data_IF_578945370603
#
_entry.id   IF_578945370603
#
_cell.length_a   1.000
_cell.length_b   1.000
_cell.length_c   1.000
_cell.angle_alpha   90.00
_cell.angle_beta   90.00
_cell.angle_gamma   90.00
#
_symmetry.space_group_name_H-M   'P 1'
#
loop_
_entity.id
_entity.type
_entity.pdbx_description
1 polymer ?
#
# COMPACT_ATOMS: atom_id res chain seq x y z
N UNK A 1 -16.16 38.40 -33.08
CA UNK A 1 -15.34 38.92 -32.52
C UNK A 1 -15.23 38.88 -31.09
N UNK A 2 -13.98 38.68 -30.05
CA UNK A 2 -13.52 39.46 -28.90
C UNK A 2 -14.10 38.62 -27.95
N UNK A 3 -13.25 38.10 -27.22
CA UNK A 3 -12.15 37.76 -26.17
C UNK A 3 -12.10 36.75 -25.57
N UNK A 4 -11.10 35.29 -26.36
CA UNK A 4 -10.24 34.98 -25.48
C UNK A 4 -9.43 35.38 -24.47
N UNK A 5 -9.63 34.69 -22.96
CA UNK A 5 -8.73 35.19 -22.04
C UNK A 5 -7.41 33.87 -21.92
N UNK A 6 -6.29 34.43 -22.79
CA UNK A 6 -5.11 33.19 -21.78
C UNK A 6 -4.89 32.78 -20.42
N UNK A 7 -4.63 31.38 -20.25
CA UNK A 7 -4.24 30.90 -19.36
C UNK A 7 -3.05 30.86 -18.85
N UNK A 8 -1.80 31.55 -18.30
CA UNK A 8 -0.80 31.27 -18.42
C UNK A 8 -0.34 29.92 -18.12
N UNK A 9 0.43 29.46 -19.05
CA UNK A 9 1.29 28.57 -18.85
C UNK A 9 2.59 28.33 -17.74
N UNK A 10 2.71 27.96 -16.81
CA UNK A 10 3.78 28.29 -15.91
C UNK A 10 5.04 26.87 -16.58
N UNK A 11 6.09 27.26 -16.96
CA UNK A 11 7.13 26.70 -17.22
C UNK A 11 7.91 26.84 -15.64
N UNK A 12 8.15 25.47 -15.15
CA UNK A 12 9.36 25.27 -14.34
C UNK A 12 10.85 25.18 -15.03
N UNK A 13 11.83 26.32 -15.05
CA UNK A 13 13.23 26.10 -15.27
C UNK A 13 13.79 25.36 -14.16
N UNK A 14 14.65 24.46 -14.51
CA UNK A 14 15.59 23.49 -13.68
C UNK A 14 16.67 24.39 -13.42
N UNK A 15 17.59 24.91 -11.82
CA UNK A 15 18.80 24.51 -11.70
C UNK A 15 19.45 24.88 -10.24
N UNK A 16 20.06 24.15 -10.55
CA UNK A 16 21.38 24.31 -9.69
C UNK A 16 21.25 24.72 -7.93
N UNK A 17 22.02 23.29 -7.29
CA UNK A 17 22.77 23.51 -5.97
C UNK A 17 22.61 24.67 -5.30
N UNK A 18 22.69 24.39 -3.70
CA UNK A 18 23.49 25.30 -2.63
C UNK A 18 22.76 25.63 -1.33
N UNK A 19 23.10 24.88 -0.53
CA UNK A 19 22.87 24.41 0.82
C UNK A 19 21.93 25.22 1.82
N UNK A 20 21.39 24.52 2.63
CA UNK A 20 20.32 25.50 3.86
C UNK A 20 19.62 25.79 3.64
N UNK A 21 18.07 25.43 4.61
CA UNK A 21 16.94 26.26 4.89
C UNK A 21 15.78 26.07 3.78
N UNK A 22 14.91 24.84 4.21
CA UNK A 22 13.37 24.87 4.17
C UNK A 22 13.20 23.55 3.19
N UNK A 23 13.29 22.05 3.41
CA UNK A 23 12.14 21.45 2.82
C UNK A 23 10.65 21.64 4.10
N UNK A 24 9.43 22.19 3.43
CA UNK A 24 8.77 22.18 4.06
C UNK A 24 7.62 22.06 2.17
N UNK A 25 7.77 20.55 1.27
CA UNK A 25 6.73 20.65 0.95
C UNK A 25 7.23 18.66 0.68
N UNK A 26 6.52 18.47 1.54
CA UNK A 26 6.41 17.06 1.75
C UNK A 26 5.18 16.75 2.91
N UNK A 27 3.63 17.08 2.64
CA UNK A 27 3.21 17.34 3.63
C UNK A 27 1.77 18.24 3.27
N UNK A 28 0.86 18.32 1.87
CA UNK A 28 0.15 18.48 1.72
C UNK A 28 -1.15 18.24 0.58
N UNK A 29 -0.99 16.94 1.18
CA UNK A 29 -2.51 16.09 0.68
C UNK A 29 -3.32 15.85 1.52
N UNK A 30 -3.40 16.33 2.89
CA UNK A 30 -4.23 15.75 4.25
C UNK A 30 -5.22 16.84 4.21
N UNK A 31 -5.79 18.06 3.74
CA UNK A 31 -6.73 18.81 4.15
C UNK A 31 -7.60 19.61 2.65
N UNK A 32 -8.15 18.35 1.91
CA UNK A 32 -8.99 18.93 0.81
C UNK A 32 -10.25 18.07 0.35
N UNK A 33 -11.05 17.77 1.77
CA UNK A 33 -12.01 17.58 1.21
C UNK A 33 -12.87 17.22 2.63
N UNK A 34 -12.94 18.69 3.42
CA UNK A 34 -13.93 18.87 4.48
C UNK A 34 -14.58 20.16 4.80
N UNK A 35 -15.01 20.70 3.43
CA UNK A 35 -16.26 21.84 3.01
C UNK A 35 -17.79 20.88 2.94
N UNK A 36 -18.50 21.18 3.50
CA UNK A 36 -18.52 21.63 4.77
C UNK A 36 -20.14 21.04 5.33
N UNK A 37 -19.63 21.20 6.73
CA UNK A 37 -20.71 20.82 7.45
C UNK A 37 -21.30 19.28 8.41
N UNK A 38 -19.99 18.57 7.84
CA UNK A 38 -19.87 17.07 9.00
C UNK A 38 -19.59 17.40 10.65
N UNK A 39 -20.64 16.91 11.12
CA UNK A 39 -20.63 17.38 12.18
C UNK A 39 -18.72 17.33 13.36
N UNK A 40 -18.23 18.93 13.70
CA UNK A 40 -16.77 18.46 14.17
C UNK A 40 -15.91 17.35 14.93
N UNK A 41 -17.38 17.20 16.04
CA UNK A 41 -17.19 16.14 16.73
C UNK A 41 -17.41 14.65 16.03
N UNK A 42 -17.58 14.34 14.76
CA UNK A 42 -17.86 13.23 13.86
C UNK A 42 -16.07 13.18 13.12
N UNK A 43 -15.58 14.02 13.13
CA UNK A 43 -14.44 13.92 12.25
C UNK A 43 -13.40 13.82 13.60
N UNK A 44 -13.42 14.25 14.66
CA UNK A 44 -12.67 14.50 15.54
C UNK A 44 -12.85 12.70 16.03
N UNK A 45 -14.33 11.98 16.15
CA UNK A 45 -14.09 10.41 16.69
C UNK A 45 -13.49 10.03 15.35
N UNK A 46 -13.92 9.89 13.65
CA UNK A 46 -13.54 8.98 13.01
C UNK A 46 -11.83 9.24 12.74
N UNK A 47 -11.43 10.60 12.86
CA UNK A 47 -9.92 10.77 13.27
C UNK A 47 -9.31 10.27 14.21
N UNK A 48 -9.71 9.99 15.70
CA UNK A 48 -9.24 8.91 16.89
C UNK A 48 -9.28 7.56 16.01
N UNK A 49 -10.45 7.06 15.68
CA UNK A 49 -10.29 5.83 15.66
C UNK A 49 -9.49 5.38 14.40
N UNK A 50 -9.45 6.12 12.94
CA UNK A 50 -8.48 5.75 12.02
C UNK A 50 -6.73 5.88 12.96
N UNK A 51 -6.54 6.67 13.80
CA UNK A 51 -4.98 6.96 14.69
C UNK A 51 -4.99 5.80 15.49
N UNK A 52 -5.91 5.22 16.38
CA UNK A 52 -6.06 4.15 17.28
C UNK A 52 -6.08 2.85 16.60
N UNK A 53 -6.53 2.84 15.00
CA UNK A 53 -6.46 1.94 14.45
C UNK A 53 -7.61 0.71 15.02
N UNK A 54 -8.53 1.28 15.31
CA UNK A 54 -10.15 1.13 15.62
C UNK A 54 -10.88 0.97 13.90
N UNK A 55 -10.40 0.12 13.01
CA UNK A 55 -10.93 -0.28 11.89
C UNK A 55 -12.45 -0.46 11.94
N UNK A 56 -13.22 -0.97 12.96
CA UNK A 56 -14.42 -1.01 13.20
C UNK A 56 -15.55 -0.30 13.55
N UNK A 57 -14.87 0.62 14.20
CA UNK A 57 -15.51 1.96 13.84
C UNK A 57 -15.30 3.34 13.37
N UNK A 58 -13.95 3.46 12.75
CA UNK A 58 -13.65 4.24 11.43
C UNK A 58 -14.44 2.98 10.16
N UNK A 59 -15.07 2.64 9.78
CA UNK A 59 -15.60 1.94 8.90
C UNK A 59 -17.09 2.02 8.95
N UNK A 60 -17.42 2.16 9.88
CA UNK A 60 -18.78 2.66 10.91
C UNK A 60 -19.09 3.94 11.10
N UNK A 61 -18.30 4.53 10.73
CA UNK A 61 -18.31 5.85 10.72
C UNK A 61 -18.64 6.50 9.30
N UNK A 62 -17.24 5.62 8.59
CA UNK A 62 -17.16 6.11 6.87
C UNK A 62 -18.76 5.68 6.60
N UNK A 63 -19.13 4.66 6.81
CA UNK A 63 -20.01 4.08 6.03
C UNK A 63 -21.69 5.56 6.58
N UNK A 64 -21.90 5.68 7.25
CA UNK A 64 -22.51 6.80 8.04
C UNK A 64 -22.35 8.02 7.14
N UNK A 65 -21.03 8.49 6.87
CA UNK A 65 -20.88 9.67 5.79
C UNK A 65 -21.15 9.23 4.57
N UNK A 66 -20.74 8.44 4.03
CA UNK A 66 -21.27 7.98 2.46
C UNK A 66 -22.54 7.81 2.64
N UNK A 67 -23.64 7.17 3.51
CA UNK A 67 -24.76 7.38 3.44
C UNK A 67 -25.77 9.04 3.23
N UNK A 68 -24.62 9.57 3.87
CA UNK A 68 -25.14 11.46 3.38
C UNK A 68 -24.39 11.88 2.45
N UNK A 69 -23.53 11.65 2.36
CA UNK A 69 -22.61 12.19 1.15
C UNK A 69 -22.69 11.56 0.31
N UNK A 70 -22.95 10.25 -0.74
CA UNK A 70 -22.45 9.46 -1.43
C UNK A 70 -21.77 8.86 -2.78
N UNK A 71 -22.07 10.29 -3.02
CA UNK A 71 -20.76 11.15 -3.73
C UNK A 71 -19.80 11.76 -3.54
N UNK A 72 -18.84 11.90 -1.87
CA UNK A 72 -18.18 12.59 -1.85
C UNK A 72 -17.28 11.08 -1.93
N UNK A 73 -15.83 11.43 -2.68
CA UNK A 73 -15.16 9.96 -3.06
C UNK A 73 -13.90 9.73 -1.41
N UNK A 74 -13.55 10.95 -1.50
CA UNK A 74 -12.75 10.81 -0.10
C UNK A 74 -12.96 9.77 0.79
N UNK A 75 -14.82 9.19 0.91
CA UNK A 75 -15.17 8.70 2.26
C UNK A 75 -15.01 6.82 1.51
N UNK A 76 -15.02 7.04 0.31
CA UNK A 76 -14.65 5.53 0.04
C UNK A 76 -13.17 5.80 -0.13
N UNK A 77 -12.48 6.27 -0.55
CA UNK A 77 -10.73 5.98 -0.24
C UNK A 77 -10.52 5.83 1.46
N UNK A 78 -10.71 6.43 2.23
CA UNK A 78 -10.53 6.51 2.96
C UNK A 78 -11.48 4.50 3.74
N UNK A 79 -12.72 4.64 3.79
CA UNK A 79 -13.09 3.08 3.92
C UNK A 79 -12.47 2.03 3.12
N UNK A 80 -11.85 2.24 2.13
CA UNK A 80 -11.28 0.96 1.37
C UNK A 80 -9.78 1.05 2.22
N UNK A 81 -9.35 1.98 2.86
CA UNK A 81 -8.08 1.93 3.69
C UNK A 81 -8.40 1.06 4.79
N UNK A 82 -9.44 1.34 5.82
CA UNK A 82 -9.96 0.41 6.45
C UNK A 82 -10.54 -0.70 6.66
N UNK A 83 -11.04 -0.64 5.24
CA UNK A 83 -11.24 -2.25 4.91
C UNK A 83 -10.17 -3.19 4.56
N UNK A 84 -9.16 -2.34 3.59
CA UNK A 84 -7.54 -3.14 3.80
C UNK A 84 -7.12 -3.13 4.77
N UNK A 85 -7.09 -3.10 6.19
CA UNK A 85 -6.71 -3.31 7.50
C UNK A 85 -7.41 -4.06 8.07
N UNK A 86 -8.54 -4.13 7.76
CA UNK A 86 -9.34 -5.08 8.72
C UNK A 86 -9.47 -6.57 7.71
N UNK A 87 -8.56 -6.72 6.77
CA UNK A 87 -8.37 -7.86 5.75
C UNK A 87 -9.43 -8.05 4.79
N UNK A 88 -10.48 -7.21 4.88
CA UNK A 88 -11.76 -7.33 3.81
C UNK A 88 -11.45 -6.75 2.45
N UNK A 89 -10.72 -7.76 1.62
CA UNK A 89 -9.70 -7.02 0.65
C UNK A 89 -10.98 -7.05 -0.49
N UNK A 90 -12.36 -7.89 -0.41
CA UNK A 90 -13.03 -7.39 -1.80
C UNK A 90 -13.66 -5.86 -1.51
N UNK A 91 -14.36 -5.92 -0.03
CA UNK A 91 -14.76 -4.42 0.35
C UNK A 91 -14.07 -3.35 0.11
N UNK A 92 -12.77 -3.53 0.35
CA UNK A 92 -11.50 -2.28 0.14
C UNK A 92 -11.80 -2.04 -1.50
N UNK A 93 -11.13 -2.92 -2.01
CA UNK A 93 -12.05 -3.02 -3.65
C UNK A 93 -12.65 -2.21 -4.54
N UNK A 94 -13.88 -2.79 -3.70
CA UNK A 94 -14.94 -1.79 -4.15
C UNK A 94 -15.38 -0.54 -3.95
N UNK A 95 -15.07 0.22 -2.81
CA UNK A 95 -14.49 1.12 -2.15
C UNK A 95 -13.73 2.10 -3.06
N UNK A 96 -12.32 1.28 -3.35
CA UNK A 96 -11.72 1.79 -4.23
C UNK A 96 -11.85 2.39 -5.72
N UNK A 97 -12.60 1.00 -6.13
CA UNK A 97 -13.53 1.31 -7.56
C UNK A 97 -14.09 2.37 -7.69
N UNK A 98 -15.31 2.47 -6.56
CA UNK A 98 -15.96 3.58 -5.93
C UNK A 98 -15.51 5.20 -6.41
N UNK A 99 -14.05 4.90 -5.96
CA UNK A 99 -13.51 6.19 -5.29
C UNK A 99 -12.81 6.88 -7.22
N UNK A 100 -12.51 5.53 -8.19
CA UNK A 100 -12.27 5.95 -8.93
C UNK A 100 -13.15 6.74 -10.12
N UNK A 101 -14.24 5.60 -10.12
CA UNK A 101 -15.90 6.15 -10.95
C UNK A 101 -16.19 7.93 -10.10
N UNK A 102 -15.68 8.66 -9.41
CA UNK A 102 -16.09 9.44 -8.78
C UNK A 102 -14.86 10.77 -8.95
N UNK A 103 -14.19 9.91 -9.48
CA UNK A 103 -12.28 10.54 -9.28
C UNK A 103 -11.58 10.36 -10.28
N UNK A 104 -12.37 10.12 -11.70
CA UNK A 104 -11.45 9.36 -12.48
C UNK A 104 -9.72 10.38 -13.02
N UNK A 105 -9.22 11.38 -12.76
CA UNK A 105 -8.28 12.04 -12.69
C UNK A 105 -7.59 11.17 -12.00
N UNK A 106 -7.99 10.60 -11.29
CA UNK A 106 -6.93 10.09 -9.74
C UNK A 106 -6.70 8.88 -10.13
N UNK A 107 -6.98 8.63 -10.68
CA UNK A 107 -7.11 6.42 -11.35
C UNK A 107 -5.72 6.34 -11.33
N UNK A 108 -4.95 7.07 -12.62
CA UNK A 108 -3.74 7.00 -12.36
C UNK A 108 -2.78 7.03 -11.23
N UNK A 109 -3.17 7.54 -9.89
CA UNK A 109 -1.88 7.56 -8.73
C UNK A 109 -2.78 6.69 -8.01
N UNK A 110 -3.62 5.46 -8.43
CA UNK A 110 -4.33 4.43 -7.05
C UNK A 110 -3.64 3.64 -7.12
N UNK A 111 -1.89 3.00 -6.44
CA UNK A 111 -1.16 2.40 -6.33
C UNK A 111 -2.23 1.05 -5.15
N UNK A 112 -2.68 1.90 -4.13
CA UNK A 112 -3.37 1.19 -3.16
C UNK A 112 -4.53 0.35 -3.93
N UNK A 113 -5.24 0.44 -4.51
CA UNK A 113 -6.28 -0.18 -5.51
C UNK A 113 -5.62 -1.53 -5.76
N UNK A 114 -4.27 -0.82 -6.65
CA UNK A 114 -3.50 -2.11 -7.41
C UNK A 114 -2.70 -3.27 -6.11
N UNK A 115 -2.69 -2.83 -5.00
CA UNK A 115 -2.21 -3.77 -3.87
C UNK A 115 -3.56 -4.50 -3.25
N UNK A 116 -4.79 -3.72 -2.77
CA UNK A 116 -6.02 -4.47 -2.65
C UNK A 116 -6.35 -5.14 -3.95
N UNK A 117 -6.04 -4.85 -4.91
CA UNK A 117 -6.53 -6.06 -6.06
C UNK A 117 -5.64 -7.47 -6.29
N UNK A 118 -4.21 -7.27 -5.88
CA UNK A 118 -3.66 -8.61 -5.54
C UNK A 118 -4.17 -9.48 -3.85
N UNK A 119 -4.39 -8.60 -3.51
CA UNK A 119 -5.03 -9.81 -2.27
C UNK A 119 -6.10 -9.97 -2.13
N UNK A 120 -6.98 -9.62 -2.96
CA UNK A 120 -8.85 -10.01 -3.70
C UNK A 120 -8.61 -11.37 -4.20
N UNK A 121 -7.16 -11.41 -5.32
CA UNK A 121 -7.22 -12.51 -5.84
C UNK A 121 -7.64 -11.76 -7.16
N UNK A 122 -7.92 -10.34 -7.43
CA UNK A 122 -7.95 -10.01 -9.10
C UNK A 122 -6.57 -9.88 -9.75
N UNK A 123 -5.85 -10.15 -9.62
CA UNK A 123 -4.58 -10.00 -10.57
C UNK A 123 -4.25 -9.20 -11.27
N UNK A 124 -5.06 -9.64 -12.51
CA UNK A 124 -4.95 -8.95 -14.07
C UNK A 124 -5.09 -7.04 -13.63
N UNK A 125 -6.70 -7.04 -13.11
CA UNK A 125 -6.58 -5.73 -12.50
C UNK A 125 -5.48 -4.83 -11.45
N UNK A 126 -5.25 -5.75 -10.79
CA UNK A 126 -3.64 -5.32 -10.11
C UNK A 126 -2.54 -4.86 -11.17
N UNK A 127 -2.01 -5.81 -12.06
CA UNK A 127 -0.98 -5.82 -13.28
C UNK A 127 -1.25 -4.20 -13.58
N UNK A 128 -2.84 -3.99 -14.17
CA UNK A 128 -3.39 -3.60 -15.16
C UNK A 128 -3.14 -1.75 -14.39
N UNK A 129 -3.44 -1.86 -12.74
CA UNK A 129 -3.59 -0.79 -12.56
C UNK A 129 -2.05 0.13 -11.66
N UNK A 130 -0.93 -0.74 -11.82
CA UNK A 130 0.53 -0.80 -11.74
C UNK A 130 1.18 -0.61 -12.76
N UNK A 131 0.35 -0.85 -13.80
CA UNK A 131 0.72 -0.61 -15.42
C UNK A 131 0.57 0.78 -15.72
N UNK A 132 -0.94 1.11 -15.48
CA UNK A 132 -1.11 2.53 -15.56
C UNK A 132 -0.77 3.78 -14.72
N UNK A 133 -0.32 3.32 -13.52
CA UNK A 133 0.40 4.36 -12.41
C UNK A 133 1.89 4.04 -13.03
N UNK A 134 2.69 3.15 -13.67
CA UNK A 134 3.84 3.58 -14.11
C UNK A 134 3.64 4.83 -15.53
N UNK A 135 2.67 5.14 -15.77
CA UNK A 135 2.57 6.66 -16.52
C UNK A 135 2.70 7.76 -15.51
N UNK A 136 2.24 7.79 -14.38
CA UNK A 136 2.27 9.12 -13.36
C UNK A 136 3.67 8.92 -12.53
N UNK A 137 4.02 7.83 -12.18
CA UNK A 137 5.20 8.17 -11.55
C UNK A 137 6.31 6.46 -12.21
N UNK A 138 7.40 6.85 -12.96
CA UNK A 138 7.86 5.93 -13.53
C UNK A 138 9.69 5.41 -13.15
N UNK A 139 9.99 5.73 -11.46
CA UNK A 139 10.76 5.44 -10.83
C UNK A 139 10.73 4.53 -9.52
N UNK A 140 9.43 4.12 -9.37
CA UNK A 140 9.25 3.50 -8.52
C UNK A 140 9.50 1.95 -8.01
N UNK A 141 10.22 1.51 -7.56
CA UNK A 141 10.34 -0.02 -7.66
C UNK A 141 9.24 -0.93 -6.66
N UNK A 142 8.93 -0.30 -6.08
CA UNK A 142 7.22 -0.88 -5.53
C UNK A 142 6.42 -0.86 -5.87
N UNK A 143 5.89 0.13 -7.31
CA UNK A 143 5.69 -0.23 -8.21
C UNK A 143 5.66 -0.91 -9.36
N UNK A 144 6.96 -1.87 -9.76
CA UNK A 144 7.24 -2.67 -10.49
C UNK A 144 6.96 -3.96 -9.77
N UNK A 145 7.59 -4.13 -8.30
CA UNK A 145 7.51 -5.45 -7.63
C UNK A 145 5.61 -5.42 -7.49
N UNK A 146 5.02 -4.93 -7.16
CA UNK A 146 3.82 -5.49 -6.95
C UNK A 146 2.52 -5.67 -8.53
N UNK A 147 3.58 -4.96 -9.73
CA UNK A 147 3.29 -5.71 -10.81
C UNK A 147 3.72 -7.03 -10.79
N UNK A 148 4.81 -6.79 -10.75
CA UNK A 148 5.85 -8.53 -11.16
C UNK A 148 5.05 -9.31 -9.68
N UNK A 149 4.26 -9.34 -8.92
CA UNK A 149 3.52 -10.12 -8.15
C UNK A 149 2.16 -10.38 -8.23
N UNK A 150 2.00 -9.51 -8.95
CA UNK A 150 0.50 -9.76 -9.96
C UNK A 150 1.13 -10.87 -11.24
N UNK A 151 1.58 -10.56 -11.82
CA UNK A 151 1.78 -11.53 -13.10
C UNK A 151 2.50 -12.75 -12.66
N UNK A 152 3.18 -12.68 -11.86
CA UNK A 152 3.42 -14.00 -10.96
C UNK A 152 2.28 -14.90 -11.17
N UNK A 153 1.63 -14.19 -10.14
CA UNK A 153 0.22 -15.54 -10.01
C UNK A 153 -0.47 -15.52 -11.58
N UNK A 154 -0.72 -14.93 -11.98
CA UNK A 154 -1.02 -14.73 -13.56
C UNK A 154 -0.34 -15.75 -14.75
N UNK A 155 1.31 -15.86 -14.62
CA UNK A 155 1.92 -16.09 -15.76
C UNK A 155 3.11 -17.19 -15.22
N UNK A 156 3.51 -17.22 -13.28
CA UNK A 156 4.54 -17.62 -13.30
C UNK A 156 5.99 -16.33 -13.26
N UNK A 157 6.66 -16.92 -12.07
CA UNK A 157 7.29 -15.67 -11.56
C UNK A 157 8.49 -15.47 -12.42
N UNK A 158 9.08 -16.84 -13.29
CA UNK A 158 10.18 -16.41 -14.38
C UNK A 158 9.54 -15.76 -15.37
N UNK A 159 8.60 -15.57 -15.81
CA UNK A 159 7.65 -14.85 -16.49
C UNK A 159 7.25 -13.52 -16.25
N UNK A 160 7.08 -13.18 -14.75
CA UNK A 160 7.17 -11.59 -14.26
C UNK A 160 7.88 -10.74 -14.43
N UNK A 161 9.27 -11.58 -13.46
CA UNK A 161 10.80 -11.57 -13.18
C UNK A 161 11.31 -10.90 -14.77
N UNK A 162 11.01 -11.47 -15.96
CA UNK A 162 11.39 -11.11 -17.39
C UNK A 162 10.73 -9.75 -17.67
N UNK A 163 9.42 -9.50 -18.03
CA UNK A 163 8.54 -8.59 -18.13
C UNK A 163 8.45 -7.58 -16.90
N UNK A 164 9.42 -7.20 -16.28
CA UNK A 164 9.04 -6.48 -14.71
C UNK A 164 9.33 -5.05 -15.42
N UNK A 165 8.47 -4.45 -15.15
CA UNK A 165 8.83 -2.80 -15.36
C UNK A 165 9.84 -2.00 -15.27
N UNK A 166 10.35 -1.36 -16.26
CA UNK A 166 11.72 -1.09 -16.62
C UNK A 166 11.81 0.42 -15.44
N UNK A 167 12.68 0.47 -14.04
CA UNK A 167 12.55 1.26 -13.28
C UNK A 167 14.27 1.83 -13.39
N UNK A 168 14.47 3.19 -14.36
CA UNK A 168 15.79 3.75 -14.51
C UNK A 168 16.41 4.14 -12.79
N UNK A 169 16.06 4.74 -11.83
CA UNK A 169 16.41 4.59 -10.84
C UNK A 169 15.34 5.10 -9.59
N UNK A 170 15.75 4.37 -8.47
CA UNK A 170 14.95 4.68 -7.47
C UNK A 170 16.05 5.15 -5.99
N UNK A 171 15.71 6.31 -5.49
CA UNK A 171 17.19 6.83 -4.80
C UNK A 171 17.14 6.65 -3.74
N UNK A 172 15.86 5.09 -2.58
CA UNK A 172 15.47 5.41 -1.78
C UNK A 172 16.51 3.43 -1.12
N UNK A 173 17.26 3.86 -0.64
CA UNK A 173 17.88 2.64 -0.27
C UNK A 173 16.47 1.78 0.52
N UNK A 174 16.74 0.25 0.36
CA UNK A 174 17.64 -0.30 -0.95
C UNK A 174 16.53 -1.06 -1.90
N UNK A 175 16.07 0.20 -2.33
CA UNK A 175 14.95 -0.36 -3.47
C UNK A 175 15.69 -0.65 -4.99
N UNK A 176 16.88 -0.26 -5.03
CA UNK A 176 17.45 -0.51 -6.33
C UNK A 176 17.94 -2.35 -6.10
N UNK A 177 18.21 -2.52 -4.99
CA UNK A 177 19.00 -3.74 -4.97
C UNK A 177 17.20 -4.84 -4.47
N UNK A 178 16.50 -4.36 -4.51
CA UNK A 178 14.85 -5.48 -4.26
C UNK A 178 14.99 -5.25 -6.13
N UNK A 179 15.03 -4.06 -6.59
CA UNK A 179 14.84 -4.58 -7.84
C UNK A 179 15.56 -5.64 -8.91
N UNK A 180 16.76 -5.06 -8.09
CA UNK A 180 17.47 -6.19 -9.08
C UNK A 180 17.19 -7.91 -8.57
N UNK A 181 16.58 -8.27 -7.41
CA UNK A 181 16.62 -9.18 -6.43
C UNK A 181 15.22 -9.68 -7.78
N UNK A 182 14.53 -8.99 -7.91
CA UNK A 182 13.23 -9.29 -9.09
C UNK A 182 13.57 -9.28 -9.85
N UNK A 183 14.45 -8.71 -10.41
CA UNK A 183 15.26 -9.79 -11.99
C UNK A 183 16.09 -10.55 -11.39
N UNK A 184 16.29 -11.32 -10.97
CA UNK A 184 16.98 -12.65 -10.36
C UNK A 184 18.59 -12.14 -10.43
N UNK A 185 19.16 -10.76 -10.44
CA UNK A 185 20.56 -10.48 -10.32
C UNK A 185 21.00 -9.80 -9.18
N UNK A 186 20.12 -10.47 -7.96
CA UNK A 186 20.56 -10.32 -6.75
C UNK A 186 19.87 -10.96 -6.08
N UNK A 187 20.82 -11.39 -4.32
CA UNK A 187 20.26 -12.47 -3.78
C UNK A 187 19.38 -11.45 -2.33
N UNK A 188 18.30 -12.16 -1.94
CA UNK A 188 17.54 -11.87 -0.62
C UNK A 188 19.12 -11.24 0.55
N UNK A 189 20.12 -12.19 0.73
CA UNK A 189 21.40 -11.48 1.24
C UNK A 189 21.67 -10.01 1.10
N UNK A 190 21.95 -10.04 0.09
CA UNK A 190 22.84 -9.03 -0.57
C UNK A 190 21.32 -7.71 -0.15
N UNK A 191 20.31 -7.94 -0.64
CA UNK A 191 19.39 -6.76 -0.12
C UNK A 191 19.15 -6.64 1.23
N UNK A 192 19.10 -7.40 2.66
CA UNK A 192 19.40 -7.25 3.63
C UNK A 192 20.54 -6.46 4.11
N UNK A 193 21.65 -7.02 3.33
CA UNK A 193 22.90 -6.48 3.33
C UNK A 193 22.95 -4.84 3.41
N UNK A 194 22.23 -4.33 2.72
CA UNK A 194 22.59 -3.34 2.08
C UNK A 194 21.12 -2.51 3.04
N UNK A 195 20.61 -3.09 3.08
CA UNK A 195 19.35 -2.50 3.88
C UNK A 195 19.87 -2.38 5.48
N UNK A 196 20.76 -3.39 5.98
CA UNK A 196 21.52 -3.18 7.25
C UNK A 196 22.34 -1.82 7.52
N UNK A 197 23.13 -1.51 6.10
CA UNK A 197 24.16 -0.32 6.39
C UNK A 197 23.19 0.79 6.42
N UNK A 198 22.28 1.06 5.11
CA UNK A 198 21.59 2.35 5.13
C UNK A 198 20.78 2.45 6.58
N UNK A 199 19.77 1.41 6.82
CA UNK A 199 19.61 1.31 8.65
C UNK A 199 20.10 2.28 9.54
N UNK A 200 21.39 1.81 9.26
CA UNK A 200 22.83 2.81 10.27
C UNK A 200 23.11 3.83 10.19
N UNK A 201 23.48 3.84 8.79
CA UNK A 201 23.36 5.17 8.27
C UNK A 201 22.76 6.69 8.43
N UNK A 202 21.19 5.78 7.79
CA UNK A 202 20.28 6.95 8.09
C UNK A 202 19.33 7.12 9.49
N UNK A 203 19.81 6.03 10.34
CA UNK A 203 19.46 6.15 11.95
C UNK A 203 18.12 6.04 11.89
N UNK A 204 17.51 4.92 10.65
CA UNK A 204 15.99 4.96 10.89
C UNK A 204 15.82 3.09 10.27
N UNK A 205 14.61 2.59 10.92
CA UNK A 205 14.46 1.45 10.44
C UNK A 205 13.73 0.98 9.21
N UNK A 206 13.52 2.16 8.30
CA UNK A 206 12.56 2.51 6.40
C UNK A 206 13.76 0.96 5.95
N UNK A 207 14.79 1.10 5.83
CA UNK A 207 15.33 0.53 4.90
C UNK A 207 15.28 -1.29 5.22
N UNK A 208 15.59 -1.38 6.68
CA UNK A 208 15.16 -3.24 6.90
C UNK A 208 13.97 -3.05 6.90
N UNK A 209 12.70 -2.38 7.22
CA UNK A 209 11.49 -2.67 6.83
C UNK A 209 10.99 -2.93 5.46
N UNK A 210 11.20 -2.26 4.71
CA UNK A 210 11.36 -2.67 2.45
C UNK A 210 12.11 -3.87 2.66
N UNK A 211 13.18 -4.30 2.78
CA UNK A 211 14.21 -5.02 2.53
C UNK A 211 13.22 -6.28 2.95
N UNK A 212 12.88 -6.65 4.31
CA UNK A 212 11.85 -7.65 4.77
C UNK A 212 10.75 -7.72 3.83
N UNK A 213 10.37 -6.75 3.92
CA UNK A 213 8.22 -6.89 3.46
C UNK A 213 8.52 -7.24 1.54
N UNK A 214 9.71 -6.97 0.70
CA UNK A 214 10.24 -7.30 -0.47
C UNK A 214 11.13 -8.80 -0.56
N UNK A 215 11.60 -9.29 0.73
CA UNK A 215 12.08 -10.67 -0.05
C UNK A 215 11.07 -11.73 0.68
N UNK A 216 10.28 -11.28 1.80
CA UNK A 216 8.84 -12.05 1.80
C UNK A 216 8.63 -12.39 0.52
N UNK A 217 7.86 -11.09 0.34
CA UNK A 217 7.22 -11.31 -1.56
C UNK A 217 7.78 -11.40 -2.50
N UNK A 218 9.11 -11.45 -2.74
CA UNK A 218 9.83 -12.53 -3.36
C UNK A 218 9.74 -13.84 -3.38
N UNK A 219 9.98 -14.89 -2.13
CA UNK A 219 9.94 -15.72 -1.73
C UNK A 219 8.45 -16.11 -2.03
N UNK A 220 7.48 -15.77 -2.13
CA UNK A 220 5.84 -16.14 -2.08
C UNK A 220 5.82 -15.68 -3.47
N UNK A 221 6.57 -15.29 -4.38
CA UNK A 221 6.36 -15.14 -5.77
C UNK A 221 7.12 -16.96 -6.19
N UNK A 222 7.74 -16.51 -5.91
CA UNK A 222 8.63 -17.80 -6.26
C UNK A 222 8.62 -18.97 -5.65
N UNK A 223 7.84 -18.99 -4.82
CA UNK A 223 6.72 -20.44 -4.29
C UNK A 223 8.01 -21.48 -3.34
N UNK A 224 8.54 -20.15 -2.45
CA UNK A 224 9.45 -20.75 -1.37
C UNK A 224 8.46 -20.37 0.24
N UNK A 225 7.35 -20.66 0.25
CA UNK A 225 6.39 -20.53 1.67
C UNK A 225 7.21 -20.60 2.48
N UNK A 226 8.14 -21.31 2.70
CA UNK A 226 9.03 -21.51 4.43
C UNK A 226 9.54 -20.62 4.60
N UNK A 227 10.21 -19.63 3.83
CA UNK A 227 11.02 -18.40 3.66
C UNK A 227 10.15 -17.43 4.28
N UNK A 228 8.78 -17.32 3.31
CA UNK A 228 7.97 -15.89 3.43
C UNK A 228 8.03 -15.21 4.73
N UNK A 229 6.94 -16.31 5.89
CA UNK A 229 6.99 -16.06 7.13
C UNK A 229 8.05 -15.36 7.75
N UNK A 230 9.24 -15.96 7.45
CA UNK A 230 10.10 -15.30 8.34
C UNK A 230 10.38 -13.95 8.32
N UNK A 231 10.57 -13.35 6.65
CA UNK A 231 10.96 -12.69 6.33
C UNK A 231 9.66 -11.40 6.81
N UNK A 232 8.33 -11.63 6.77
CA UNK A 232 7.55 -10.83 7.07
C UNK A 232 7.05 -10.26 8.02
N UNK A 233 7.73 -11.63 9.38
CA UNK A 233 7.57 -11.20 10.60
C UNK A 233 8.57 -10.33 10.93
N UNK A 234 10.04 -9.93 10.34
CA UNK A 234 11.09 -8.93 10.14
C UNK A 234 10.45 -7.67 9.94
N UNK A 235 9.55 -7.90 9.08
CA UNK A 235 9.36 -6.34 8.22
C UNK A 235 8.73 -5.79 9.32
N UNK A 236 7.48 -6.47 10.20
CA UNK A 236 6.64 -5.93 10.93
C UNK A 236 6.97 -5.10 12.50
N UNK A 237 8.32 -6.17 12.89
CA UNK A 237 9.24 -5.44 13.56
C UNK A 237 9.98 -4.03 13.42
N UNK A 238 9.95 -3.74 12.02
CA UNK A 238 10.53 -2.46 11.99
C UNK A 238 9.90 -1.12 11.74
N UNK A 239 8.83 -1.25 12.47
CA UNK A 239 7.36 0.27 11.94
C UNK A 239 7.99 1.30 11.33
N UNK A 240 7.25 1.92 10.21
CA UNK A 240 6.57 2.98 9.61
C UNK A 240 5.35 3.70 9.68
N UNK A 241 5.15 4.70 9.54
CA UNK A 241 3.97 5.38 9.78
C UNK A 241 3.16 5.38 8.59
N UNK A 242 2.97 4.66 7.60
CA UNK A 242 2.53 4.79 6.18
C UNK A 242 2.01 3.57 5.98
N UNK A 243 0.71 3.12 5.04
CA UNK A 243 0.01 2.35 4.64
C UNK A 243 0.82 1.10 4.19
N UNK A 244 1.78 1.03 4.03
CA UNK A 244 2.83 -0.04 3.30
C UNK A 244 3.05 -1.30 4.98
N UNK A 245 3.39 0.06 6.30
CA UNK A 245 3.37 -0.86 7.68
C UNK A 245 2.13 -1.93 7.83
N UNK A 246 0.67 -1.02 7.19
CA UNK A 246 -0.20 -2.01 7.49
C UNK A 246 -0.42 -3.46 6.16
N UNK A 247 0.71 -3.34 5.10
CA UNK A 247 0.36 -4.61 4.01
C UNK A 247 1.17 -5.46 4.49
N UNK A 248 2.17 -5.34 5.23
CA UNK A 248 3.29 -5.98 5.79
C UNK A 248 2.24 -6.77 7.02
N UNK A 249 1.38 -5.98 7.62
CA UNK A 249 0.45 -6.52 9.04
C UNK A 249 -0.66 -8.00 8.15
N UNK A 250 -1.08 -7.38 7.22
CA UNK A 250 -2.13 -7.79 6.96
C UNK A 250 -1.99 -8.92 6.14
N UNK A 251 -0.42 -9.19 5.31
CA UNK A 251 0.25 -9.95 5.11
C UNK A 251 0.63 -10.93 5.89
N UNK A 252 0.97 -10.93 7.04
CA UNK A 252 1.37 -11.89 8.44
C UNK A 252 0.31 -12.30 8.79
N UNK A 253 -0.66 -11.27 8.85
CA UNK A 253 -2.12 -12.28 9.71
C UNK A 253 -2.86 -13.20 8.50
N UNK A 254 -2.36 -13.18 7.25
CA UNK A 254 -3.12 -13.74 6.08
C UNK A 254 -1.94 -15.28 6.26
N UNK A 255 -1.11 -15.15 6.49
CA UNK A 255 -0.25 -16.64 6.52
C UNK A 255 -0.62 -17.18 7.94
N UNK A 256 -1.61 -16.29 8.67
CA UNK A 256 -1.47 -17.04 10.45
C UNK A 256 -2.95 -17.61 9.48
N UNK A 257 -3.90 -16.96 9.40
CA UNK A 257 -5.08 -17.81 8.62
C UNK A 257 -4.91 -18.91 7.65
N UNK A 258 -4.00 -19.09 7.55
CA UNK A 258 -3.33 -20.26 6.39
C UNK A 258 -2.86 -21.55 7.08
N UNK A 259 -2.74 -21.47 8.11
CA UNK A 259 -1.57 -21.94 9.10
C UNK A 259 -2.78 -23.27 9.55
N UNK A 260 -2.84 -24.73 9.09
CA UNK A 260 -3.27 -25.70 9.78
C UNK A 260 -3.32 -25.09 11.57
N UNK A 261 -2.32 -25.26 12.54
CA UNK A 261 -2.41 -24.92 13.95
C UNK A 261 -2.82 -23.56 14.67
N UNK A 262 -3.00 -22.32 13.81
CA UNK A 262 -3.44 -21.58 14.14
C UNK A 262 -5.43 -21.47 13.63
N UNK A 263 -5.56 -22.46 12.84
CA UNK A 263 -6.92 -22.33 12.18
C UNK A 263 -7.88 -23.34 13.33
N UNK A 264 -6.71 -24.47 14.44
CA UNK A 264 -7.63 -25.29 15.46
C UNK A 264 -7.14 -24.73 16.26
N UNK A 265 -6.82 -23.35 17.13
CA UNK A 265 -6.41 -22.76 18.22
C UNK A 265 -8.14 -21.59 17.97
N UNK A 266 -8.29 -21.05 16.56
CA UNK A 266 -9.43 -20.61 16.57
C UNK A 266 -10.73 -20.90 16.67
N UNK A 267 -11.00 -22.56 16.41
CA UNK A 267 -12.56 -23.46 16.14
C UNK A 267 -12.26 -23.38 17.35
N UNK A 268 -11.52 -23.65 18.75
CA UNK A 268 -11.18 -23.87 20.14
C UNK A 268 -12.34 -22.99 20.51
N UNK A 269 -11.24 -21.60 20.51
CA UNK A 269 -11.90 -20.58 21.36
C UNK A 269 -13.34 -20.22 21.27
N UNK A 270 -13.96 -20.29 19.60
CA UNK A 270 -15.36 -20.13 19.11
C UNK A 270 -16.24 -21.12 19.77
N UNK A 271 -15.31 -22.34 19.69
CA UNK A 271 -16.79 -23.21 20.42
C UNK A 271 -16.87 -22.85 21.69
N UNK A 272 -16.01 -22.74 22.62
CA UNK A 272 -16.08 -22.20 24.17
C UNK A 272 -17.09 -21.40 24.37
N UNK A 273 -16.82 -19.87 23.24
CA UNK A 273 -17.55 -18.50 23.65
C UNK A 273 -18.80 -19.24 23.37
N UNK A 274 -19.31 -19.83 22.71
CA UNK A 274 -20.91 -20.21 22.38
C UNK A 274 -21.31 -21.51 23.49
N UNK A 275 -20.45 -22.11 24.27
CA UNK A 275 -20.76 -22.92 25.44
C UNK A 275 -21.36 -22.13 26.48
N UNK A 276 -20.65 -20.97 26.84
CA UNK A 276 -21.17 -20.28 27.93
C UNK A 276 -22.44 -19.36 27.91
N UNK A 277 -23.41 -19.60 27.16
CA UNK A 277 -24.71 -18.61 26.85
C UNK A 277 -25.76 -19.65 27.13
N UNK A 278 -25.55 -20.93 27.32
CA UNK A 278 -26.67 -21.80 27.88
C UNK A 278 -26.86 -21.80 29.33
#
# INVERSE_FOLDING_TARGET
MLFRIPIPTLSIREAGSGSSTRNLFAGLCFLAAFSAIGNAQLTKKLRHAIETGNTTESIKLLSAEIQRSPNEAMFYYHRGSENFRANRMKESLADFDRFVELEPAAESRQWKRGITAYYAGEYKKGSDQFELYQSFHGNDVENAVWKAMCDAKLFGFDQASASILPIPNDRRPPMMQIYSMFKQEATPEQVVEVADRNASELKNDAPLFYAHLYVGLYYEAAGKPELVRKHIEQSTKHRIDHYMWDVARVHLQRLDSKDPATKAQKTSEETSEKTTVE
#
